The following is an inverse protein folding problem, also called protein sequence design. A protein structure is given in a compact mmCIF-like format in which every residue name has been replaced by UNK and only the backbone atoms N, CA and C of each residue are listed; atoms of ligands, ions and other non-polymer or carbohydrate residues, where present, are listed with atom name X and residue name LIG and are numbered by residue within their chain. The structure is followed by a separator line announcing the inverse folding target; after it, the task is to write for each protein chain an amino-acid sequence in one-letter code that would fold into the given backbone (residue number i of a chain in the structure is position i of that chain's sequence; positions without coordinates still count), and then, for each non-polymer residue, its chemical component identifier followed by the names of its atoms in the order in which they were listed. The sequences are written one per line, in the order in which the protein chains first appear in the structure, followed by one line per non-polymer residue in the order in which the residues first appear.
data_IF_006900348128
#
_entry.id   IF_006900348128
#
_cell.length_a   1.000
_cell.length_b   1.000
_cell.length_c   1.000
_cell.angle_alpha   90.00
_cell.angle_beta   90.00
_cell.angle_gamma   90.00
#
_symmetry.space_group_name_H-M   'P 1'
#
loop_
_entity.id
_entity.type
_entity.pdbx_description
1 polymer ?
#
# COMPACT_ATOMS: atom_id res chain seq x y z
N UNK A 1 -11.06 17.97 -23.32
CA UNK A 1 -11.40 17.30 -21.96
C UNK A 1 -11.81 15.52 -21.89
N UNK A 2 -12.34 15.30 -22.29
CA UNK A 2 -13.05 13.84 -22.54
C UNK A 2 -12.03 12.59 -22.66
N UNK A 3 -10.97 12.95 -22.85
CA UNK A 3 -9.77 11.93 -22.28
C UNK A 3 -9.10 11.60 -21.64
N UNK A 4 -8.72 13.08 -20.71
CA UNK A 4 -7.84 12.85 -19.94
C UNK A 4 -8.48 12.49 -18.27
N UNK A 5 -9.94 12.52 -18.46
CA UNK A 5 -10.27 11.81 -16.98
C UNK A 5 -9.88 9.97 -17.09
N UNK A 6 -10.28 9.44 -17.92
CA UNK A 6 -9.79 8.03 -17.59
C UNK A 6 -8.28 7.74 -17.56
N UNK A 7 -7.78 8.54 -18.19
CA UNK A 7 -6.25 8.09 -18.32
C UNK A 7 -5.54 8.64 -16.70
N UNK A 8 -6.31 10.08 -16.09
CA UNK A 8 -5.93 10.17 -14.80
C UNK A 8 -5.90 9.30 -14.08
N UNK A 9 -7.34 8.91 -13.65
CA UNK A 9 -8.05 7.27 -12.93
C UNK A 9 -7.36 6.46 -13.08
N UNK A 10 -6.56 5.88 -14.20
CA UNK A 10 -6.24 4.91 -14.54
C UNK A 10 -4.31 4.83 -13.74
N UNK A 11 -4.21 5.85 -14.02
CA UNK A 11 -2.80 6.45 -13.68
C UNK A 11 -2.30 6.91 -11.85
N UNK A 12 -3.47 7.28 -11.08
CA UNK A 12 -3.92 7.32 -10.23
C UNK A 12 -4.20 5.35 -9.46
N UNK A 13 -4.93 4.98 -10.13
CA UNK A 13 -4.69 3.63 -9.78
C UNK A 13 -3.65 2.43 -9.69
N UNK A 14 -3.28 2.48 -11.03
CA UNK A 14 -1.71 2.05 -11.15
C UNK A 14 -0.79 2.14 -10.01
N UNK A 15 -0.60 3.42 -9.68
CA UNK A 15 0.08 4.31 -8.98
C UNK A 15 0.02 3.22 -7.50
N UNK A 16 -1.50 2.35 -6.76
CA UNK A 16 -1.40 1.88 -5.95
C UNK A 16 -0.49 0.39 -5.93
N UNK A 17 -0.51 -0.07 -6.93
CA UNK A 17 0.19 -1.09 -7.64
C UNK A 17 1.75 -1.47 -7.59
N UNK A 18 2.40 -0.29 -7.98
CA UNK A 18 4.25 -0.03 -7.71
C UNK A 18 4.51 -0.35 -6.37
N UNK A 19 4.96 -1.59 -5.64
CA UNK A 19 5.85 -1.06 -4.29
C UNK A 19 6.74 -0.51 -4.63
N UNK A 20 7.08 -0.39 -3.34
CA UNK A 20 8.84 0.53 -2.79
C UNK A 20 10.02 -0.63 -3.63
N UNK A 21 9.55 -1.47 -3.92
CA UNK A 21 10.86 -2.79 -4.35
C UNK A 21 10.04 -2.75 -6.39
N UNK A 22 10.69 -2.83 -7.20
CA UNK A 22 9.98 -3.09 -8.72
C UNK A 22 9.88 -4.73 -8.35
N UNK A 23 8.49 -5.15 -8.72
CA UNK A 23 8.18 -6.39 -9.18
C UNK A 23 7.68 -6.23 -10.40
N UNK A 24 8.25 -7.40 -11.11
CA UNK A 24 7.81 -7.58 -12.47
C UNK A 24 6.77 -7.34 -13.27
N UNK A 25 5.81 -8.40 -12.33
CA UNK A 25 4.26 -8.52 -12.44
C UNK A 25 2.89 -6.90 -12.37
N UNK A 26 3.21 -6.33 -11.46
CA UNK A 26 2.51 -5.12 -11.32
C UNK A 26 2.95 -4.17 -12.47
N UNK A 27 4.23 -4.23 -12.73
CA UNK A 27 4.95 -3.28 -14.49
C UNK A 27 4.13 -3.80 -15.23
N UNK A 28 4.17 -5.52 -15.79
CA UNK A 28 3.80 -6.10 -17.07
C UNK A 28 2.28 -5.52 -17.26
N UNK A 29 0.91 -5.83 -15.68
CA UNK A 29 -0.19 -5.36 -15.56
C UNK A 29 -0.43 -4.11 -15.87
N UNK A 30 0.56 -2.75 -15.41
CA UNK A 30 0.49 -1.53 -15.61
C UNK A 30 0.67 -0.96 -17.26
N UNK A 31 1.71 -1.83 -18.03
CA UNK A 31 1.20 -1.59 -19.52
C UNK A 31 -0.03 -2.10 -20.08
N UNK A 32 -0.27 -3.41 -19.81
CA UNK A 32 -1.50 -4.02 -20.69
C UNK A 32 -2.59 -3.09 -20.02
N UNK A 33 -2.88 -2.44 -18.80
CA UNK A 33 -4.19 -1.29 -18.65
C UNK A 33 -3.73 -0.21 -19.41
N UNK A 34 -2.74 0.03 -19.48
CA UNK A 34 -2.36 1.40 -20.56
C UNK A 34 -2.72 1.01 -22.16
N UNK A 35 -2.34 0.26 -22.28
CA UNK A 35 -2.42 -0.08 -23.96
C UNK A 35 -3.77 -0.73 -23.96
N UNK A 36 -4.38 -1.42 -23.76
CA UNK A 36 -6.04 -1.73 -23.83
C UNK A 36 -6.83 -0.27 -23.79
N UNK A 37 -6.42 0.87 -22.52
CA UNK A 37 -7.12 1.92 -22.79
C UNK A 37 -6.83 2.75 -23.93
N UNK A 38 -5.59 3.00 -24.43
CA UNK A 38 -5.54 3.58 -26.23
C UNK A 38 -6.40 2.57 -26.73
N UNK A 39 -6.35 1.31 -27.08
CA UNK A 39 -6.67 0.93 -27.95
C UNK A 39 -8.12 0.74 -27.74
N UNK A 40 -8.91 0.54 -26.35
CA UNK A 40 -10.20 1.14 -26.51
C UNK A 40 -10.25 2.30 -27.29
N UNK A 41 -9.31 3.40 -27.00
CA UNK A 41 -10.29 5.05 -27.71
C UNK A 41 -10.13 4.80 -29.50
N UNK A 42 -8.74 3.98 -29.81
CA UNK A 42 -8.71 3.92 -31.36
C UNK A 42 -10.32 2.97 -31.81
N UNK A 43 -10.47 2.16 -30.98
CA UNK A 43 -11.10 0.87 -31.18
C UNK A 43 -12.40 1.77 -31.28
N UNK A 44 -12.89 2.72 -30.80
CA UNK A 44 -14.03 3.65 -30.14
C UNK A 44 -14.76 4.33 -32.06
N UNK A 45 -13.42 4.74 -32.52
CA UNK A 45 -13.69 5.51 -33.90
C UNK A 45 -14.18 4.26 -35.01
N UNK A 46 -13.67 3.28 -34.79
CA UNK A 46 -13.87 2.28 -35.62
C UNK A 46 -15.21 1.24 -35.52
N UNK A 47 -15.80 1.38 -34.41
CA UNK A 47 -16.44 0.37 -33.90
C UNK A 47 -17.79 0.74 -33.16
N UNK A 48 -18.26 2.48 -34.15
CA UNK A 48 -19.49 3.06 -33.39
C UNK A 48 -20.87 2.59 -33.45
N UNK A 49 -21.02 1.10 -34.65
CA UNK A 49 -21.71 0.60 -34.58
C UNK A 49 -22.15 -1.04 -33.75
N UNK A 50 -21.15 -1.68 -33.35
CA UNK A 50 -20.74 -2.82 -32.75
C UNK A 50 -20.80 -2.87 -31.26
N UNK A 51 -21.51 -3.37 -31.12
CA UNK A 51 -21.75 -3.11 -29.54
C UNK A 51 -21.70 -4.30 -28.93
N UNK A 52 -21.11 -5.30 -29.11
CA UNK A 52 -20.97 -6.31 -28.55
C UNK A 52 -19.61 -6.28 -27.90
N UNK A 53 -18.60 -5.64 -28.23
CA UNK A 53 -16.95 -5.58 -27.50
C UNK A 53 -17.53 -4.98 -25.80
N UNK A 54 -18.35 -3.90 -25.63
CA UNK A 54 -18.53 -3.41 -24.45
C UNK A 54 -19.45 -4.35 -23.59
N UNK A 55 -20.12 -4.89 -23.94
CA UNK A 55 -21.26 -5.89 -24.01
C UNK A 55 -20.32 -6.57 -23.10
N UNK A 56 -19.58 -7.56 -23.77
CA UNK A 56 -18.37 -8.63 -23.24
C UNK A 56 -17.66 -7.95 -22.04
N UNK A 57 -16.91 -6.95 -22.20
CA UNK A 57 -16.20 -5.81 -21.19
C UNK A 57 -17.46 -6.36 -19.66
N UNK A 58 -18.51 -5.75 -20.40
CA UNK A 58 -19.15 -5.85 -18.84
C UNK A 58 -19.57 -7.39 -18.18
N UNK A 59 -19.57 -8.23 -19.02
CA UNK A 59 -19.90 -9.70 -18.47
C UNK A 59 -18.40 -10.26 -18.27
N UNK A 60 -17.47 -9.49 -18.26
CA UNK A 60 -16.36 -9.74 -17.95
C UNK A 60 -15.56 -9.61 -16.74
N UNK A 61 -16.11 -8.11 -16.21
CA UNK A 61 -16.66 -7.29 -15.69
C UNK A 61 -17.01 -8.42 -14.14
N UNK A 62 -18.30 -8.62 -14.23
CA UNK A 62 -19.03 -9.37 -13.47
C UNK A 62 -18.72 -10.64 -13.43
N UNK A 63 -17.88 -11.50 -14.07
CA UNK A 63 -17.46 -12.72 -13.81
C UNK A 63 -16.25 -12.26 -13.10
N UNK A 64 -15.22 -10.89 -13.07
CA UNK A 64 -14.67 -10.93 -12.52
C UNK A 64 -14.63 -10.40 -10.82
N UNK A 65 -15.81 -10.04 -10.47
CA UNK A 65 -16.32 -9.65 -9.48
C UNK A 65 -16.57 -11.03 -8.42
N UNK A 66 -16.81 -12.11 -9.31
CA UNK A 66 -17.43 -13.18 -8.82
C UNK A 66 -16.04 -14.13 -8.71
N UNK A 67 -15.76 -14.19 -9.83
CA UNK A 67 -14.84 -14.85 -9.27
C UNK A 67 -13.87 -14.49 -8.29
N UNK A 68 -13.14 -13.08 -8.37
CA UNK A 68 -12.27 -12.52 -7.60
C UNK A 68 -12.78 -12.39 -5.72
N UNK A 69 -14.58 -12.56 -5.49
CA UNK A 69 -15.14 -12.48 -4.83
C UNK A 69 -14.86 -13.87 -3.94
N UNK A 70 -14.19 -14.58 -4.47
CA UNK A 70 -14.16 -16.33 -4.04
C UNK A 70 -12.85 -16.34 -3.75
N UNK A 71 -12.17 -15.65 -4.80
CA UNK A 71 -10.46 -15.47 -4.10
C UNK A 71 -10.11 -14.93 -3.17
N UNK A 72 -10.59 -13.69 -2.60
CA UNK A 72 -10.68 -12.68 -1.14
C UNK A 72 -11.08 -13.63 -0.43
N UNK A 73 -12.51 -14.30 -0.20
CA UNK A 73 -12.74 -15.22 0.64
C UNK A 73 -11.63 -16.28 1.13
N UNK A 74 -11.07 -16.97 -0.42
CA UNK A 74 -10.13 -17.87 0.22
C UNK A 74 -8.78 -17.50 0.37
N UNK A 75 -8.23 -16.20 0.01
CA UNK A 75 -7.50 -15.52 0.72
C UNK A 75 -7.40 -15.31 2.17
N UNK A 76 -8.84 -14.59 2.69
CA UNK A 76 -9.04 -14.40 4.15
C UNK A 76 -8.93 -15.59 4.87
N UNK A 77 -9.56 -17.12 4.28
CA UNK A 77 -9.84 -18.21 4.92
C UNK A 77 -8.36 -18.68 5.11
N UNK A 78 -7.13 -18.76 4.37
CA UNK A 78 -5.82 -19.37 4.15
C UNK A 78 -4.36 -18.54 4.62
N UNK A 79 -4.70 -17.12 4.07
CA UNK A 79 -4.06 -16.37 4.29
C UNK A 79 -4.36 -15.54 5.69
N UNK A 80 -3.67 -14.04 5.64
CA UNK A 80 -3.77 -12.86 5.94
C UNK A 80 -4.79 -12.43 6.23
N UNK A 81 -5.84 -11.59 7.41
CA UNK A 81 -7.01 -10.59 6.94
C UNK A 81 -6.60 -9.33 6.19
N UNK A 82 -5.25 -9.34 5.89
CA UNK A 82 -4.40 -8.22 4.89
C UNK A 82 -4.84 -8.57 3.70
N UNK A 83 -4.53 -9.81 2.61
CA UNK A 83 -4.02 -10.93 1.93
C UNK A 83 -5.72 -10.61 1.10
N UNK A 84 -6.70 -11.31 1.98
CA UNK A 84 -8.05 -10.98 1.66
C UNK A 84 -8.59 -9.55 1.07
N UNK A 85 -7.83 -8.42 1.78
CA UNK A 85 -8.81 -7.31 1.88
C UNK A 85 -7.96 -6.32 0.45
N UNK A 86 -6.47 -6.40 0.08
CA UNK A 86 -5.61 -6.30 -0.66
C UNK A 86 -6.24 -6.98 -2.19
N UNK A 87 -6.67 -8.34 -2.27
CA UNK A 87 -7.60 -9.37 -3.12
C UNK A 87 -8.58 -8.55 -3.56
N UNK A 88 -9.72 -8.29 -2.79
CA UNK A 88 -11.06 -7.43 -2.58
C UNK A 88 -10.82 -6.19 -3.22
N UNK A 89 -9.58 -5.52 -2.63
CA UNK A 89 -10.03 -4.62 -3.66
C UNK A 89 -8.79 -3.74 -4.94
N UNK A 90 -8.30 -5.15 -5.11
CA UNK A 90 -7.64 -5.14 -6.51
C UNK A 90 -8.79 -5.60 -7.64
N UNK A 91 -9.61 -6.99 -7.30
CA UNK A 91 -10.55 -7.79 -7.98
C UNK A 91 -11.81 -6.35 -7.70
N UNK A 92 -12.18 -5.50 -7.12
CA UNK A 92 -12.70 -4.06 -7.02
C UNK A 92 -12.21 -3.46 -7.96
N UNK A 93 -11.29 -2.99 -8.01
CA UNK A 93 -10.92 -1.87 -9.17
C UNK A 93 -11.10 -2.46 -10.67
N UNK A 94 -9.88 -4.02 -10.53
CA UNK A 94 -10.61 -4.02 -12.37
C UNK A 94 -11.15 -4.50 -12.85
N UNK A 95 -12.50 -4.43 -11.74
CA UNK A 95 -13.83 -4.71 -12.57
C UNK A 95 -13.89 -3.36 -12.76
N UNK A 96 -14.39 -2.02 -12.32
CA UNK A 96 -14.13 -0.41 -12.34
C UNK A 96 -13.55 -0.39 -13.27
N UNK A 97 -12.34 -0.98 -13.84
CA UNK A 97 -11.50 -0.09 -14.99
C UNK A 97 -12.51 -1.17 -16.15
N UNK A 98 -13.13 -2.56 -16.15
CA UNK A 98 -13.72 -3.08 -17.27
C UNK A 98 -14.73 -1.89 -17.42
N UNK A 99 -15.65 -1.66 -16.64
CA UNK A 99 -17.01 -1.03 -16.83
C UNK A 99 -16.35 0.63 -17.41
N UNK A 100 -15.32 1.29 -16.93
CA UNK A 100 -14.65 2.33 -17.84
C UNK A 100 -14.56 2.15 -18.96
N UNK A 101 -13.88 1.16 -19.26
CA UNK A 101 -13.67 0.80 -20.69
C UNK A 101 -14.98 0.57 -21.27
N UNK A 102 -15.81 -0.54 -21.31
CA UNK A 102 -16.86 -0.84 -21.88
C UNK A 102 -17.56 0.94 -21.90
N UNK A 103 -17.77 1.73 -21.19
CA UNK A 103 -18.52 2.84 -21.25
C UNK A 103 -17.51 3.97 -22.36
N UNK A 104 -16.24 4.16 -22.75
CA UNK A 104 -15.29 4.63 -23.25
C UNK A 104 -16.15 3.67 -25.12
N UNK A 105 -16.18 2.77 -24.75
CA UNK A 105 -16.72 2.05 -26.23
C UNK A 105 -18.00 2.13 -27.00
N UNK A 106 -18.75 2.91 -25.82
CA UNK A 106 -20.30 3.00 -25.79
C UNK A 106 -20.66 4.58 -25.99
N UNK A 107 -20.49 5.60 -26.27
CA UNK A 107 -20.54 7.27 -26.11
C UNK A 107 -22.23 7.49 -26.67
N UNK A 108 -22.68 8.08 -25.70
CA UNK A 108 -24.34 8.20 -26.05
C UNK A 108 -25.33 7.90 -25.47
N UNK A 109 -25.03 6.56 -24.59
CA UNK A 109 -26.00 5.25 -23.85
C UNK A 109 -26.12 6.99 -22.52
N UNK A 110 -27.40 6.95 -22.47
CA UNK A 110 -27.91 7.34 -21.14
C UNK A 110 -27.99 6.21 -20.24
N UNK A 111 -27.23 6.38 -19.15
CA UNK A 111 -27.07 5.25 -18.47
C UNK A 111 -28.41 4.40 -17.65
N UNK A 112 -28.55 3.29 -18.20
CA UNK A 112 -29.68 2.53 -17.73
C UNK A 112 -29.53 2.20 -16.02
N UNK A 113 -28.17 2.29 -15.64
CA UNK A 113 -27.71 2.17 -14.12
C UNK A 113 -27.45 3.26 -13.63
N UNK A 114 -27.87 3.61 -12.87
CA UNK A 114 -27.63 4.62 -11.81
C UNK A 114 -25.92 5.42 -11.53
N UNK A 115 -25.13 4.94 -12.41
CA UNK A 115 -23.84 5.24 -11.68
C UNK A 115 -23.05 5.99 -12.69
N UNK A 116 -22.74 6.83 -12.84
CA UNK A 116 -22.06 8.17 -13.58
C UNK A 116 -20.68 8.03 -13.55
N UNK A 117 -19.84 8.29 -14.95
CA UNK A 117 -18.73 8.45 -15.47
C UNK A 117 -17.74 8.49 -13.82
N UNK A 118 -18.38 9.59 -13.02
CA UNK A 118 -17.69 9.81 -11.89
C UNK A 118 -17.80 9.30 -10.66
N UNK A 119 -18.95 8.15 -10.84
CA UNK A 119 -18.78 7.18 -9.53
C UNK A 119 -17.87 5.82 -9.77
N UNK A 120 -17.73 5.80 -11.31
CA UNK A 120 -16.38 5.53 -11.63
C UNK A 120 -15.07 4.99 -10.48
N UNK A 121 -15.24 7.39 -10.82
CA UNK A 121 -13.76 7.58 -10.85
C UNK A 121 -13.69 7.86 -9.84
N UNK A 122 -14.65 8.35 -9.06
CA UNK A 122 -14.66 7.99 -7.19
C UNK A 122 -13.95 6.67 -6.26
N UNK A 123 -14.81 5.43 -7.00
CA UNK A 123 -14.57 4.16 -6.73
C UNK A 123 -13.09 3.42 -6.54
N UNK A 124 -12.56 3.84 -8.26
CA UNK A 124 -11.77 3.55 -8.34
C UNK A 124 -10.60 4.35 -7.47
N UNK A 125 -10.69 5.65 -6.83
CA UNK A 125 -9.95 6.38 -6.48
C UNK A 125 -10.09 5.93 -4.79
N UNK A 126 -11.39 5.31 -4.02
CA UNK A 126 -11.48 4.92 -2.94
C UNK A 126 -10.57 3.22 -2.51
N UNK A 127 -10.48 2.67 -3.93
CA UNK A 127 -10.22 1.43 -3.95
C UNK A 127 -8.43 1.77 -3.90
N UNK A 128 -8.11 2.78 -4.71
CA UNK A 128 -6.43 2.61 -4.44
C UNK A 128 -6.16 3.34 -3.35
N UNK A 129 -6.71 4.35 -2.38
CA UNK A 129 -6.50 5.04 -1.44
C UNK A 129 -6.56 3.68 0.16
N UNK A 130 -7.40 2.41 -0.29
CA UNK A 130 -7.71 1.92 0.43
C UNK A 130 -6.32 0.88 0.34
N UNK A 131 -5.62 0.10 -1.06
CA UNK A 131 -5.15 -0.85 -1.36
C UNK A 131 -3.88 -0.20 -0.75
N UNK A 132 -3.61 1.40 -0.94
CA UNK A 132 -2.22 1.93 -0.61
C UNK A 132 -2.10 1.90 1.41
N UNK A 133 -2.83 2.23 1.59
CA UNK A 133 -2.99 2.14 3.08
C UNK A 133 -2.21 1.16 3.54
N UNK A 134 -3.67 0.14 3.05
CA UNK A 134 -3.00 -2.04 3.52
C UNK A 134 -1.85 -2.21 2.79
N UNK A 135 -1.59 -1.75 1.74
CA UNK A 135 0.03 -2.23 1.52
C UNK A 135 1.02 -1.53 2.29
N UNK A 136 1.19 -0.14 2.85
CA UNK A 136 1.59 0.05 4.12
C UNK A 136 2.02 -0.33 4.86
N UNK A 137 0.29 -0.71 5.43
CA UNK A 137 0.21 -1.70 6.47
C UNK A 137 0.82 -3.25 6.97
N UNK A 138 0.86 -3.65 5.49
CA UNK A 138 1.40 -5.17 5.28
C UNK A 138 3.27 -4.75 5.09
N UNK A 139 3.65 -3.62 4.40
CA UNK A 139 5.13 -3.51 4.89
C UNK A 139 5.37 -2.69 5.75
N UNK A 140 4.69 -2.21 6.64
CA UNK A 140 5.15 -1.28 8.10
C UNK A 140 5.35 -3.26 9.09
N UNK A 141 5.35 -4.35 8.71
CA UNK A 141 5.56 -5.64 9.50
C UNK A 141 6.34 -6.09 8.52
N UNK A 142 8.01 -6.36 8.92
CA UNK A 142 9.00 -7.08 8.24
C UNK A 142 8.42 -8.57 8.06
N UNK A 143 8.53 -9.43 6.87
CA UNK A 143 7.91 -10.75 7.00
C UNK A 143 9.00 -11.62 7.92
N UNK A 144 8.93 -11.82 8.78
CA UNK A 144 9.71 -12.32 10.06
C UNK A 144 9.66 -12.00 11.27
N UNK A 145 9.45 -13.27 12.06
CA UNK A 145 9.25 -13.23 13.43
C UNK A 145 8.85 -11.99 14.46
N UNK A 146 7.73 -11.30 13.49
CA UNK A 146 7.35 -9.68 14.08
C UNK A 146 7.13 -9.93 15.45
N UNK A 147 6.48 -11.08 16.19
CA UNK A 147 6.41 -11.43 17.56
C UNK A 147 7.19 -11.16 18.49
N UNK A 148 9.05 -10.99 18.01
CA UNK A 148 9.79 -10.33 18.51
C UNK A 148 10.48 -9.09 18.48
N UNK A 149 9.79 -7.98 17.15
CA UNK A 149 10.19 -6.66 16.86
C UNK A 149 9.22 -5.75 17.78
N UNK A 150 10.26 -4.99 17.83
CA UNK A 150 8.93 -3.95 18.85
C UNK A 150 9.82 -2.56 18.30
N UNK A 151 8.41 -1.42 18.47
CA UNK A 151 9.54 0.21 18.79
C UNK A 151 9.49 0.71 20.01
N UNK A 152 10.67 0.83 20.47
CA UNK A 152 10.55 1.21 21.91
C UNK A 152 11.03 3.34 21.86
N UNK A 153 10.22 3.68 22.41
CA UNK A 153 9.98 5.20 23.20
C UNK A 153 10.53 5.26 24.35
N UNK A 154 11.61 6.44 24.51
CA UNK A 154 12.47 6.46 25.82
C UNK A 154 11.36 7.29 26.92
N UNK A 155 11.45 6.83 28.07
CA UNK A 155 10.51 7.10 29.40
C UNK A 155 11.78 7.35 30.13
N UNK A 156 12.00 8.22 31.30
CA UNK A 156 12.66 9.34 31.04
C UNK A 156 14.26 9.31 30.60
N UNK A 157 14.49 7.48 30.66
CA UNK A 157 16.27 7.70 30.36
C UNK A 157 16.13 6.15 29.84
N UNK A 158 15.20 5.08 29.77
CA UNK A 158 15.22 3.83 29.37
C UNK A 158 14.12 3.82 28.41
N UNK A 159 14.77 2.84 27.43
CA UNK A 159 13.69 2.22 26.26
C UNK A 159 12.71 0.77 26.68
N UNK A 160 11.82 1.39 27.82
CA UNK A 160 11.27 0.60 28.54
C UNK A 160 9.86 0.38 28.03
N UNK A 161 9.51 1.21 27.38
CA UNK A 161 8.23 0.84 26.79
C UNK A 161 7.92 0.59 25.34
N UNK A 162 6.79 -0.11 24.54
CA UNK A 162 6.50 -0.34 23.45
C UNK A 162 5.56 1.19 23.11
N UNK A 163 5.87 1.78 22.03
CA UNK A 163 5.23 2.34 21.15
C UNK A 163 3.79 1.77 20.93
N UNK A 164 2.71 2.57 21.88
CA UNK A 164 1.38 2.21 21.51
C UNK A 164 1.05 2.75 20.12
N UNK A 165 1.29 3.86 19.54
CA UNK A 165 0.55 4.59 19.01
C UNK A 165 1.85 5.16 17.90
N UNK A 166 1.27 5.68 16.68
CA UNK A 166 2.44 6.21 15.71
C UNK A 166 2.52 7.88 16.30
N UNK A 167 1.08 8.38 16.51
CA UNK A 167 1.10 9.46 17.19
C UNK A 167 2.27 9.94 18.34
N UNK A 168 2.78 8.89 18.80
CA UNK A 168 3.62 9.15 19.75
C UNK A 168 5.05 9.52 19.08
N UNK A 169 4.73 9.44 18.00
CA UNK A 169 6.08 9.57 17.17
C UNK A 169 6.46 11.03 16.44
N UNK A 170 5.60 11.87 17.23
CA UNK A 170 5.49 12.97 16.37
C UNK A 170 5.95 13.96 17.16
N UNK A 171 6.41 14.14 18.39
CA UNK A 171 6.81 15.49 19.18
C UNK A 171 8.71 14.99 18.91
N UNK A 172 9.52 15.90 19.11
CA UNK A 172 11.30 15.24 19.13
C UNK A 172 11.82 15.24 19.83
N UNK A 173 12.23 14.08 20.63
CA UNK A 173 13.33 13.90 21.73
C UNK A 173 14.19 13.34 21.10
N UNK A 174 15.24 14.52 20.79
CA UNK A 174 16.80 14.00 21.23
C UNK A 174 17.31 14.51 22.20
N UNK A 175 17.60 14.07 23.51
CA UNK A 175 18.45 14.21 24.48
C UNK A 175 19.70 13.80 24.93
N UNK A 176 20.41 14.99 25.03
CA UNK A 176 21.59 14.51 25.50
C UNK A 176 21.86 14.08 27.19
N UNK A 177 22.29 12.92 27.43
CA UNK A 177 22.22 12.40 28.98
C UNK A 177 23.53 12.65 29.61
N UNK A 178 24.07 12.76 30.33
CA UNK A 178 25.64 12.63 30.62
C UNK A 178 25.73 11.70 32.14
N UNK A 179 25.34 10.57 31.91
CA UNK A 179 25.34 9.53 32.71
C UNK A 179 26.09 8.94 33.14
N UNK A 180 27.53 9.13 32.62
CA UNK A 180 29.06 8.63 32.91
C UNK A 180 29.60 9.35 33.92
N UNK A 181 30.38 8.60 35.43
CA UNK A 181 31.31 9.06 35.87
C UNK A 181 32.49 10.18 35.12
N UNK A 182 32.82 9.53 33.99
CA UNK A 182 33.83 10.07 32.90
C UNK A 182 33.31 11.20 31.80
N UNK A 183 31.86 11.27 32.43
CA UNK A 183 31.24 12.61 31.45
C UNK A 183 31.26 12.05 30.20
N UNK A 184 30.71 10.76 30.14
CA UNK A 184 30.34 10.17 28.59
C UNK A 184 28.78 10.89 27.94
N UNK A 185 28.76 11.36 26.59
CA UNK A 185 27.42 11.86 26.63
C UNK A 185 27.02 10.73 26.16
N UNK A 186 25.29 10.34 26.30
CA UNK A 186 24.53 9.48 25.99
C UNK A 186 23.62 9.91 24.87
N UNK A 187 23.41 9.62 23.52
CA UNK A 187 22.06 9.70 22.92
C UNK A 187 20.74 9.33 22.69
N UNK A 188 19.87 9.92 23.48
CA UNK A 188 18.65 9.44 23.32
C UNK A 188 18.24 9.91 22.25
N UNK A 189 18.16 8.48 21.50
CA UNK A 189 17.35 8.66 20.33
C UNK A 189 15.59 8.57 20.82
N UNK A 190 15.38 9.66 19.71
CA UNK A 190 13.37 9.68 19.22
C UNK A 190 12.47 8.42 19.84
N UNK A 191 13.26 7.09 18.87
CA UNK A 191 12.68 5.93 19.03
C UNK A 191 13.88 4.87 18.31
N UNK A 192 13.62 3.44 18.78
CA UNK A 192 14.19 1.87 18.67
C UNK A 192 13.32 1.23 18.00
N UNK A 193 13.93 0.91 16.95
CA UNK A 193 13.37 -0.82 16.18
C UNK A 193 14.39 -1.57 16.37
N UNK A 194 13.61 -2.60 17.96
CA UNK A 194 14.20 -3.63 17.91
C UNK A 194 14.07 -5.11 17.48
N UNK A 195 14.72 -5.30 16.34
CA UNK A 195 14.02 -6.54 15.45
C UNK A 195 15.53 -8.03 15.96
N UNK A 196 15.05 -8.98 15.47
CA UNK A 196 15.57 -10.03 16.19
C UNK A 196 15.79 -10.83 14.10
N UNK A 197 17.09 -10.39 14.21
CA UNK A 197 18.11 -11.17 13.29
C UNK A 197 18.22 -12.64 13.28
N UNK A 198 18.66 -13.49 12.60
CA UNK A 198 18.94 -14.70 12.25
C UNK A 198 19.54 -15.04 13.51
N UNK A 199 21.14 -14.10 13.71
CA UNK A 199 22.23 -14.91 14.60
C UNK A 199 22.47 -14.20 15.52
N UNK A 200 21.49 -12.51 15.61
CA UNK A 200 22.08 -11.06 16.33
C UNK A 200 21.04 -10.29 16.32
N UNK A 201 20.24 -9.86 17.47
CA UNK A 201 19.50 -8.57 17.41
C UNK A 201 20.24 -7.36 16.92
N UNK A 202 19.58 -6.53 15.92
CA UNK A 202 19.58 -5.46 15.37
C UNK A 202 18.85 -4.39 15.89
N UNK A 203 19.42 -3.47 16.12
CA UNK A 203 19.21 -2.31 16.54
C UNK A 203 19.02 -1.03 16.12
N UNK A 204 17.87 -0.03 15.49
CA UNK A 204 17.60 0.60 14.72
C UNK A 204 17.18 2.26 15.01
N UNK A 205 17.83 2.95 14.64
CA UNK A 205 17.07 4.81 15.10
C UNK A 205 16.30 5.28 14.09
N UNK A 206 15.18 5.52 14.62
CA UNK A 206 14.81 6.59 13.32
C UNK A 206 15.21 7.41 13.14
N UNK A 207 15.25 7.43 11.93
CA UNK A 207 16.31 8.58 11.59
C UNK A 207 14.89 10.17 10.91
N UNK A 208 14.34 11.00 11.67
CA UNK A 208 13.71 12.09 11.19
C UNK A 208 14.11 12.63 9.85
N UNK A 209 15.61 12.67 9.69
CA UNK A 209 16.38 13.30 8.35
C UNK A 209 15.93 12.31 7.16
N UNK A 210 15.88 11.15 7.03
CA UNK A 210 15.58 10.25 6.17
C UNK A 210 14.17 9.46 6.01
N UNK A 211 13.34 9.45 6.97
CA UNK A 211 11.75 9.76 7.50
C UNK A 211 11.92 7.83 7.31
N UNK A 212 12.56 7.18 7.59
CA UNK A 212 13.36 5.66 8.29
C UNK A 212 14.30 4.96 9.47
N UNK A 213 13.70 3.90 9.72
CA UNK A 213 14.56 3.08 10.90
C UNK A 213 16.43 3.37 10.05
N UNK A 214 17.11 3.55 10.59
CA UNK A 214 18.60 3.41 9.99
C UNK A 214 18.99 2.29 11.05
N UNK A 215 20.35 2.22 11.02
CA UNK A 215 20.87 0.48 11.70
C UNK A 215 21.88 1.39 12.59
N UNK A 216 22.30 0.94 13.70
CA UNK A 216 23.34 1.27 15.20
C UNK A 216 23.87 0.37 15.16
N UNK A 217 25.06 1.17 15.67
CA UNK A 217 26.39 0.59 15.79
C UNK A 217 25.92 0.26 17.31
N UNK A 218 25.66 -1.31 17.79
CA UNK A 218 25.53 -1.37 19.19
C UNK A 218 26.90 -1.74 20.20
N UNK A 219 27.84 -2.02 19.75
CA UNK A 219 29.05 -1.35 20.26
C UNK A 219 29.51 -0.12 20.86
N UNK A 220 29.30 0.59 19.93
CA UNK A 220 29.07 2.00 20.38
C UNK A 220 27.63 2.51 21.33
N UNK A 221 26.20 1.76 21.29
CA UNK A 221 25.44 1.60 22.20
C UNK A 221 25.11 0.81 22.94
N UNK A 222 26.01 0.39 23.90
CA UNK A 222 25.58 -1.15 24.95
C UNK A 222 24.54 -0.90 25.47
N UNK A 223 24.15 0.27 26.13
CA UNK A 223 22.87 0.66 27.23
C UNK A 223 21.52 0.36 26.62
N UNK A 224 21.56 0.23 25.10
CA UNK A 224 20.22 0.30 24.31
C UNK A 224 19.88 -1.39 24.55
N UNK A 225 18.14 -1.52 24.93
CA UNK A 225 17.97 -2.93 24.73
C UNK A 225 18.10 -3.96 23.69
N UNK A 226 18.29 -5.44 23.71
CA UNK A 226 18.62 -6.20 22.53
C UNK A 226 17.52 -6.60 22.74
N UNK A 227 15.68 -7.09 23.88
CA UNK A 227 14.84 -7.40 23.54
C UNK A 227 13.69 -6.92 23.79
N UNK A 228 12.37 -6.98 23.03
CA UNK A 228 11.30 -6.17 23.80
C UNK A 228 10.84 -6.91 25.02
N UNK A 229 10.10 -5.62 25.90
CA UNK A 229 9.46 -5.97 27.27
C UNK A 229 8.33 -6.58 26.71
#
# INVERSE_FOLDING_TARGET
MKFASPFLVLVCWISSWLPTSLDKWPLSLSFVCIFGLCAAFVAQERLKDRRWPAKMLRVLAVLVLISGAFLAILAWSIGTSVDGAITFFYVVGFAGYLHMISRVLTPGQAPDLHFGTGFWVLFLLASWSWVSALGMFVHRGASGNTDGACILVPKPVRYGTELSSIWEMRLPHVATSRTGPTGTIVFDYHAILVAPAHERTEVYNWSKRRMRFEILDTKRNPYLPTLCP
#
